data_IF_114447510352
#
_entry.id   IF_114447510352
#
_cell.length_a   1.000
_cell.length_b   1.000
_cell.length_c   1.000
_cell.angle_alpha   90.00
_cell.angle_beta   90.00
_cell.angle_gamma   90.00
#
_symmetry.space_group_name_H-M   'P 1'
#
loop_
_entity.id
_entity.type
_entity.pdbx_description
1 polymer ?
#
# COMPACT_ATOMS: atom_id res chain seq x y z
N UNK A 1 37.70 -0.47 44.22
CA UNK A 1 36.38 0.31 43.67
C UNK A 1 35.34 -0.80 43.17
N UNK A 2 34.31 -0.80 43.42
CA UNK A 2 33.00 -2.04 43.86
C UNK A 2 33.25 -2.09 42.49
N UNK A 3 33.54 -3.17 41.78
CA UNK A 3 33.28 -3.60 40.12
C UNK A 3 32.17 -3.57 39.73
N UNK A 4 31.27 -4.62 40.54
CA UNK A 4 30.23 -4.93 40.07
C UNK A 4 28.87 -3.89 40.16
N UNK A 5 29.18 -2.91 41.08
CA UNK A 5 28.18 -1.57 40.76
C UNK A 5 28.43 -0.78 39.22
N UNK A 6 29.76 -0.56 38.77
CA UNK A 6 30.13 -0.27 37.56
C UNK A 6 29.17 -1.09 36.73
N UNK A 7 29.42 -2.28 36.40
CA UNK A 7 28.84 -3.21 35.64
C UNK A 7 27.67 -3.19 35.16
N UNK A 8 26.76 -3.38 36.66
CA UNK A 8 25.48 -2.80 36.72
C UNK A 8 25.16 -1.29 35.65
N UNK A 9 25.77 -0.09 36.48
CA UNK A 9 25.78 0.98 35.76
C UNK A 9 25.88 1.34 34.22
N UNK A 10 27.03 0.39 33.86
CA UNK A 10 27.26 0.45 32.31
C UNK A 10 26.11 0.02 31.66
N UNK A 11 25.69 -1.41 32.32
CA UNK A 11 24.74 -2.03 31.21
C UNK A 11 23.21 -1.65 30.93
N UNK A 12 22.75 -0.52 32.36
CA UNK A 12 21.78 0.28 32.36
C UNK A 12 21.77 0.99 31.62
N UNK A 13 22.53 2.17 31.41
CA UNK A 13 23.08 3.50 30.65
C UNK A 13 22.74 2.76 29.10
N UNK A 14 23.82 1.46 28.73
CA UNK A 14 23.46 0.99 27.52
C UNK A 14 22.13 1.00 26.81
N UNK A 15 21.40 -0.02 28.07
CA UNK A 15 19.89 -0.48 27.50
C UNK A 15 19.26 1.30 27.30
N UNK A 16 19.33 2.30 28.30
CA UNK A 16 18.65 3.40 27.93
C UNK A 16 19.23 3.61 26.57
N UNK A 17 20.07 4.13 26.09
CA UNK A 17 20.88 4.52 24.85
C UNK A 17 20.39 3.67 23.68
N UNK A 18 20.02 2.32 24.01
CA UNK A 18 19.60 1.39 22.73
C UNK A 18 17.81 1.86 22.73
N UNK A 19 17.37 2.16 23.84
CA UNK A 19 16.33 1.89 23.68
C UNK A 19 15.60 3.68 23.11
N UNK A 20 16.44 4.49 23.51
CA UNK A 20 16.23 6.01 23.09
C UNK A 20 16.59 6.47 21.19
N UNK A 21 17.47 5.15 20.98
CA UNK A 21 17.79 5.00 19.16
C UNK A 21 16.91 3.88 18.56
N UNK A 22 15.82 3.46 19.47
CA UNK A 22 15.03 2.32 19.03
C UNK A 22 13.65 3.53 17.94
N UNK A 23 13.69 2.96 16.40
CA UNK A 23 12.95 3.77 16.13
C UNK A 23 11.84 3.01 14.98
N UNK A 24 11.99 1.80 16.27
CA UNK A 24 10.51 0.53 15.72
C UNK A 24 9.25 0.99 16.19
N UNK A 25 9.24 2.24 16.96
CA UNK A 25 7.63 3.00 17.32
C UNK A 25 7.05 4.12 16.54
N UNK A 26 8.37 4.79 16.08
CA UNK A 26 8.19 6.00 15.08
C UNK A 26 7.67 5.26 13.61
N UNK A 27 7.96 4.14 13.24
CA UNK A 27 8.25 3.65 11.99
C UNK A 27 7.01 3.00 12.03
N UNK A 28 6.58 2.48 13.13
CA UNK A 28 5.25 1.93 12.69
C UNK A 28 3.90 2.72 12.59
N UNK A 29 4.13 4.73 13.25
CA UNK A 29 2.91 5.14 13.19
C UNK A 29 3.46 5.95 11.71
N UNK A 30 4.31 5.85 11.09
CA UNK A 30 4.85 6.32 9.70
C UNK A 30 4.09 5.19 8.60
N UNK A 31 4.25 4.43 9.11
CA UNK A 31 4.06 3.43 8.30
C UNK A 31 2.32 3.25 7.88
N UNK A 32 1.54 3.07 9.53
CA UNK A 32 0.10 3.22 9.56
C UNK A 32 -0.73 4.35 8.88
N UNK A 33 0.42 5.13 9.34
CA UNK A 33 -0.55 6.73 8.28
C UNK A 33 -0.28 6.42 6.50
N UNK A 34 1.08 5.85 6.11
CA UNK A 34 1.05 5.74 4.70
C UNK A 34 0.47 4.87 4.38
N UNK A 35 -0.38 3.80 4.98
CA UNK A 35 -1.01 2.71 5.09
C UNK A 35 -2.66 3.15 5.10
N UNK A 36 -2.90 4.82 5.60
CA UNK A 36 -4.20 5.17 5.54
C UNK A 36 -4.51 6.37 4.12
N UNK A 37 -3.44 6.26 3.68
CA UNK A 37 -3.25 7.61 2.63
C UNK A 37 -3.37 6.75 1.28
N UNK A 38 -2.44 4.99 1.28
CA UNK A 38 -2.86 4.68 0.54
C UNK A 38 -3.90 3.94 -0.01
N UNK A 39 -5.38 3.55 1.26
CA UNK A 39 -6.33 3.21 1.62
C UNK A 39 -7.91 3.97 1.17
N UNK A 40 -7.22 5.52 1.20
CA UNK A 40 -7.88 6.35 0.51
C UNK A 40 -7.77 7.07 -0.76
N UNK A 41 -6.58 6.54 -1.56
CA UNK A 41 -6.26 6.97 -2.81
C UNK A 41 -7.06 5.89 -3.72
N UNK A 42 -6.73 4.65 -3.19
CA UNK A 42 -7.31 3.00 -3.70
C UNK A 42 -8.81 3.41 -3.68
N UNK A 43 -9.42 4.01 -2.56
CA UNK A 43 -11.30 3.96 -2.22
C UNK A 43 -11.05 4.96 -3.59
N UNK A 44 -10.57 6.28 -3.71
CA UNK A 44 -10.78 7.05 -4.71
C UNK A 44 -10.52 6.50 -6.29
N UNK A 45 -9.68 6.20 -6.59
CA UNK A 45 -9.35 5.31 -7.80
C UNK A 45 -10.60 4.52 -8.51
N UNK A 46 -10.70 3.90 -7.48
CA UNK A 46 -11.23 2.39 -7.42
C UNK A 46 -13.08 1.89 -6.89
N UNK A 47 -13.22 3.48 -6.34
CA UNK A 47 -14.13 3.12 -5.60
C UNK A 47 -15.73 3.33 -6.62
N UNK A 48 -15.71 3.76 -7.26
CA UNK A 48 -16.66 4.04 -8.45
C UNK A 48 -16.47 3.29 -9.40
N UNK A 49 -17.27 2.04 -10.24
CA UNK A 49 -17.43 1.33 -11.09
C UNK A 49 -17.80 1.67 -12.50
N UNK A 50 -18.72 2.62 -12.28
CA UNK A 50 -18.94 3.06 -13.37
C UNK A 50 -18.72 4.28 -14.07
N UNK A 51 -17.92 4.89 -13.11
CA UNK A 51 -16.83 6.65 -13.50
C UNK A 51 -15.53 6.34 -12.85
N UNK A 52 -14.52 7.34 -13.71
CA UNK A 52 -12.88 7.12 -13.33
C UNK A 52 -12.38 6.01 -13.70
N UNK A 53 -10.93 5.80 -13.07
CA UNK A 53 -10.17 4.62 -13.75
C UNK A 53 -11.01 3.06 -14.33
N UNK A 54 -11.77 3.04 -13.24
CA UNK A 54 -12.25 1.59 -13.48
C UNK A 54 -13.41 1.65 -14.81
N UNK A 55 -14.47 2.52 -14.54
CA UNK A 55 -15.17 2.95 -15.43
C UNK A 55 -14.55 2.51 -17.11
N UNK A 56 -13.06 3.65 -17.44
CA UNK A 56 -12.27 4.26 -18.49
C UNK A 56 -11.80 2.37 -19.39
N UNK A 57 -11.56 1.53 -18.02
CA UNK A 57 -10.86 0.11 -18.05
C UNK A 57 -12.36 -0.67 -19.08
N UNK A 58 -13.49 -0.31 -18.05
CA UNK A 58 -14.49 -0.80 -18.38
C UNK A 58 -14.95 -0.54 -20.02
N UNK A 59 -15.11 0.69 -20.31
CA UNK A 59 -15.31 0.98 -21.93
C UNK A 59 -14.59 0.44 -22.93
N UNK A 60 -12.74 0.22 -22.26
CA UNK A 60 -11.77 -0.41 -23.46
C UNK A 60 -12.25 -1.51 -23.82
N UNK A 61 -12.60 -2.29 -22.73
CA UNK A 61 -12.77 -3.60 -23.03
C UNK A 61 -14.34 -3.88 -23.55
N UNK A 62 -15.38 -3.56 -23.39
CA UNK A 62 -16.42 -3.28 -23.67
C UNK A 62 -16.70 -2.69 -25.59
N UNK A 63 -15.31 -1.52 -26.16
CA UNK A 63 -15.12 -1.38 -26.95
C UNK A 63 -14.36 -2.88 -27.98
N UNK A 64 -13.25 -3.20 -27.38
CA UNK A 64 -13.05 -4.23 -27.84
C UNK A 64 -13.94 -5.46 -28.29
N UNK A 65 -14.53 -5.53 -27.11
CA UNK A 65 -15.61 -7.05 -27.12
C UNK A 65 -16.57 -6.51 -28.27
N UNK A 66 -17.22 -5.47 -28.47
CA UNK A 66 -17.57 -4.97 -29.50
C UNK A 66 -17.15 -5.19 -31.05
N UNK A 67 -16.14 -4.91 -30.99
CA UNK A 67 -15.02 -4.84 -32.31
C UNK A 67 -14.89 -6.78 -32.96
N UNK A 68 -14.79 -7.27 -31.45
CA UNK A 68 -14.70 -8.52 -31.91
C UNK A 68 -16.14 -9.19 -32.58
N UNK A 69 -17.48 -8.73 -31.75
CA UNK A 69 -18.42 -9.45 -32.16
C UNK A 69 -18.75 -8.79 -33.62
N UNK A 70 -18.45 -7.38 -34.02
CA UNK A 70 -18.78 -6.85 -35.43
C UNK A 70 -17.77 -7.65 -36.58
N UNK A 71 -16.47 -8.00 -36.01
CA UNK A 71 -15.93 -8.96 -37.07
C UNK A 71 -16.52 -10.28 -37.21
N UNK A 72 -17.14 -11.11 -36.34
CA UNK A 72 -17.59 -12.70 -36.36
C UNK A 72 -18.56 -12.43 -37.19
N UNK A 73 -19.39 -11.74 -36.47
CA UNK A 73 -20.78 -11.17 -37.75
C UNK A 73 -20.78 -10.62 -39.15
N UNK A 74 -19.84 -10.21 -39.59
CA UNK A 74 -19.89 -9.98 -40.79
C UNK A 74 -19.06 -10.93 -41.59
N UNK A 75 -18.69 -12.24 -40.95
CA UNK A 75 -17.97 -13.24 -41.80
C UNK A 75 -19.14 -14.24 -41.75
N UNK A 76 -19.97 -14.15 -40.79
CA UNK A 76 -21.46 -14.91 -41.36
C UNK A 76 -22.32 -14.42 -42.60
N UNK A 77 -22.00 -14.22 -43.50
CA UNK A 77 -22.96 -14.03 -45.29
C UNK A 77 -23.17 -15.83 -45.47
N UNK A 78 -24.19 -16.08 -46.08
CA UNK A 78 -24.46 -17.45 -46.39
C UNK A 78 -24.01 -16.82 -47.57
#
# INVERSE_FOLDING_TARGET
MNTFITKYYGKTKQCFACFAKDERGVTAIEYALIGVAMATLLAFIFGDQNSGFLGAIKDAFDAIAAAIQQVTVSGTNP
#
